data_IF_134101658036
#
_entry.id   IF_134101658036
#
_cell.length_a   1.000
_cell.length_b   1.000
_cell.length_c   1.000
_cell.angle_alpha   90.00
_cell.angle_beta   90.00
_cell.angle_gamma   90.00
#
_symmetry.space_group_name_H-M   'P 1'
#
loop_
_entity.id
_entity.type
_entity.pdbx_description
1 polymer ?
#
# COMPACT_ATOMS: atom_id res chain seq x y z
N UNK A 1 -59.72 12.18 12.48
CA UNK A 1 -58.78 12.10 11.66
C UNK A 1 -57.30 12.05 12.68
N UNK A 2 -56.86 10.83 12.36
CA UNK A 2 -55.74 9.96 13.10
C UNK A 2 -55.02 8.78 12.35
N UNK A 3 -54.12 9.50 11.32
CA UNK A 3 -53.62 8.47 10.02
C UNK A 3 -52.32 8.95 9.86
N UNK A 4 -51.35 9.47 10.85
CA UNK A 4 -50.09 10.11 11.23
C UNK A 4 -49.21 9.08 12.11
N UNK A 5 -49.34 7.99 12.05
CA UNK A 5 -48.92 6.94 13.14
C UNK A 5 -47.79 5.54 11.72
N UNK A 6 -48.60 5.63 11.31
CA UNK A 6 -47.94 3.85 9.99
C UNK A 6 -46.89 4.74 9.13
N UNK A 7 -47.30 5.88 8.62
CA UNK A 7 -46.00 6.79 7.84
C UNK A 7 -44.07 6.86 8.49
N UNK A 8 -44.66 6.56 9.55
CA UNK A 8 -43.20 6.68 10.65
C UNK A 8 -42.48 5.58 10.72
N UNK A 9 -43.49 4.35 10.70
CA UNK A 9 -42.59 3.06 10.43
C UNK A 9 -41.85 3.03 9.63
N UNK A 10 -41.97 3.10 8.05
CA UNK A 10 -42.07 3.11 7.19
C UNK A 10 -40.68 3.59 7.26
N UNK A 11 -40.57 4.41 7.49
CA UNK A 11 -38.94 5.01 7.24
C UNK A 11 -37.52 4.42 8.21
N UNK A 12 -37.91 3.73 8.68
CA UNK A 12 -37.15 2.73 9.73
C UNK A 12 -37.23 1.58 9.46
N UNK A 13 -37.83 1.15 8.62
CA UNK A 13 -37.48 0.01 7.46
C UNK A 13 -36.89 0.02 5.76
N UNK A 14 -37.01 1.52 6.11
CA UNK A 14 -36.39 1.58 4.53
C UNK A 14 -34.71 2.82 5.22
N UNK A 15 -34.72 2.55 6.45
CA UNK A 15 -33.75 3.57 7.20
C UNK A 15 -32.32 3.29 6.87
N UNK A 16 -31.81 3.42 5.46
CA UNK A 16 -30.80 3.31 5.27
C UNK A 16 -29.56 3.12 5.60
N UNK A 17 -29.03 1.63 6.22
CA UNK A 17 -27.76 1.39 6.55
C UNK A 17 -26.59 1.98 5.25
N UNK A 18 -26.55 3.17 6.08
CA UNK A 18 -25.57 3.67 5.55
C UNK A 18 -23.73 2.89 6.46
N UNK A 19 -24.15 1.90 5.91
CA UNK A 19 -22.87 0.80 6.29
C UNK A 19 -21.44 1.91 5.67
N UNK A 20 -21.27 2.95 6.40
CA UNK A 20 -19.67 3.40 6.21
C UNK A 20 -18.73 2.27 6.22
N UNK A 21 -18.86 1.08 5.24
CA UNK A 21 -17.71 0.59 4.32
C UNK A 21 -16.53 2.22 4.27
N UNK A 22 -16.32 2.80 5.19
CA UNK A 22 -14.98 3.49 5.20
C UNK A 22 -13.70 2.37 4.20
N UNK A 23 -13.93 2.08 3.49
CA UNK A 23 -12.30 0.85 2.82
C UNK A 23 -11.57 0.70 3.57
N UNK A 24 -11.30 -0.18 4.63
CA UNK A 24 -10.73 -0.23 5.78
C UNK A 24 -9.48 -0.16 5.44
N UNK A 25 -8.43 -0.05 3.93
CA UNK A 25 -7.35 0.44 3.84
C UNK A 25 -7.26 1.33 3.47
N UNK A 26 -8.17 2.22 3.18
CA UNK A 26 -7.95 3.98 3.19
C UNK A 26 -7.78 4.65 4.03
N UNK A 27 -8.22 3.74 5.40
CA UNK A 27 -8.04 4.51 6.92
C UNK A 27 -6.30 4.22 7.17
N UNK A 28 -6.59 3.03 6.56
CA UNK A 28 -4.49 2.95 6.84
C UNK A 28 -3.73 3.75 6.07
N UNK A 29 -3.98 4.06 5.53
CA UNK A 29 -3.33 5.12 5.04
C UNK A 29 -2.97 6.89 5.27
N UNK A 30 -3.94 7.13 6.28
CA UNK A 30 -4.12 8.42 7.28
C UNK A 30 -2.63 9.19 8.03
N UNK A 31 -1.78 8.05 8.39
CA UNK A 31 -0.62 8.27 9.04
C UNK A 31 0.92 7.99 8.21
N UNK A 32 0.16 7.41 7.37
CA UNK A 32 1.35 7.15 6.05
C UNK A 32 2.06 8.05 5.01
N UNK A 33 3.45 8.28 5.00
CA UNK A 33 4.15 8.92 4.21
C UNK A 33 4.76 7.67 2.97
N UNK A 34 4.36 6.08 3.64
CA UNK A 34 4.56 5.08 2.65
C UNK A 34 6.24 4.83 2.64
N UNK A 35 6.51 4.50 1.18
CA UNK A 35 7.73 3.97 1.47
C UNK A 35 8.86 5.17 1.45
N UNK A 36 8.55 6.04 1.86
CA UNK A 36 9.71 7.28 1.35
C UNK A 36 10.51 7.22 2.72
N UNK A 37 11.62 6.62 1.99
CA UNK A 37 13.01 6.74 2.61
C UNK A 37 14.22 7.81 2.05
N UNK A 38 14.93 8.07 2.77
CA UNK A 38 16.06 9.03 2.64
C UNK A 38 16.77 8.39 1.11
N UNK A 39 17.02 7.56 0.80
CA UNK A 39 17.49 6.59 0.38
C UNK A 39 16.29 6.08 -0.85
N UNK A 40 16.36 6.08 -2.21
CA UNK A 40 15.65 5.93 -3.03
C UNK A 40 15.82 4.30 -3.49
N UNK A 41 15.18 3.60 -2.59
CA UNK A 41 15.48 2.28 -2.90
C UNK A 41 14.54 1.78 -4.02
N UNK A 42 14.17 0.66 -4.70
CA UNK A 42 13.49 0.25 -5.90
C UNK A 42 12.31 -0.48 -5.21
N UNK A 43 11.46 -1.11 -5.48
CA UNK A 43 10.18 -1.71 -5.10
C UNK A 43 9.41 -1.02 -4.04
N UNK A 44 9.42 0.39 -4.20
CA UNK A 44 8.85 0.93 -3.54
C UNK A 44 7.07 0.85 -3.67
N UNK A 45 6.36 0.82 -4.75
CA UNK A 45 5.24 0.43 -5.05
C UNK A 45 4.78 -0.88 -4.69
N UNK A 46 5.96 -1.91 -4.62
CA UNK A 46 5.44 -3.39 -4.49
C UNK A 46 5.32 -3.30 -2.89
N UNK A 47 6.62 -2.78 -1.88
CA UNK A 47 6.14 -2.49 -0.55
C UNK A 47 5.52 -1.60 0.04
N UNK A 48 4.73 -0.93 -0.69
CA UNK A 48 3.91 -0.04 -0.44
C UNK A 48 3.38 -0.35 1.06
N UNK A 49 1.94 -1.47 0.91
CA UNK A 49 1.12 -2.22 1.70
C UNK A 49 1.88 -2.07 3.17
N UNK A 50 2.91 -3.15 3.00
CA UNK A 50 3.95 -3.15 4.48
C UNK A 50 4.04 -1.84 4.86
N UNK A 51 4.82 -0.42 4.26
CA UNK A 51 5.48 0.60 4.55
C UNK A 51 3.70 1.38 5.10
N UNK A 52 3.01 1.48 4.69
CA UNK A 52 1.68 2.35 5.27
C UNK A 52 1.18 1.24 6.89
N UNK A 53 1.77 0.03 7.00
CA UNK A 53 0.96 -0.32 8.07
C UNK A 53 2.68 0.33 8.77
N UNK A 54 3.48 -0.24 8.68
CA UNK A 54 4.89 0.44 9.56
C UNK A 54 4.71 1.98 9.67
N UNK A 55 3.99 2.85 8.83
CA UNK A 55 4.23 4.37 9.47
C UNK A 55 2.60 4.49 10.28
N UNK A 56 1.67 3.92 10.79
CA UNK A 56 0.52 3.63 11.46
C UNK A 56 1.15 3.06 12.65
N UNK A 57 1.63 1.45 12.50
CA UNK A 57 2.55 1.61 13.81
C UNK A 57 3.71 2.46 14.55
N UNK A 58 4.34 3.18 13.01
CA UNK A 58 5.31 4.47 14.41
C UNK A 58 4.82 5.23 14.62
N UNK A 59 3.10 5.77 14.47
CA UNK A 59 2.74 6.42 14.94
C UNK A 59 1.95 6.39 16.29
N UNK A 60 1.53 5.06 16.38
CA UNK A 60 0.50 4.25 16.75
C UNK A 60 0.58 3.38 17.74
N UNK A 61 1.50 2.52 17.60
CA UNK A 61 2.12 1.55 18.16
C UNK A 61 2.70 1.68 19.53
N UNK A 62 2.95 2.90 20.22
CA UNK A 62 3.17 3.41 21.37
C UNK A 62 2.54 3.13 22.69
N UNK A 63 0.92 3.97 22.00
CA UNK A 63 -0.39 3.95 22.40
C UNK A 63 -0.65 2.55 22.62
N UNK A 64 -1.06 1.17 22.11
CA UNK A 64 -0.56 0.09 21.44
C UNK A 64 -0.10 -1.24 22.72
N UNK A 65 1.17 0.02 23.39
CA UNK A 65 1.98 -1.34 23.98
C UNK A 65 3.17 -1.71 22.82
N UNK A 66 3.18 -1.30 21.62
CA UNK A 66 3.99 -1.85 20.49
C UNK A 66 5.09 -1.50 20.46
N UNK A 67 6.55 -1.89 20.39
CA UNK A 67 7.76 -1.17 20.85
C UNK A 67 7.74 -0.78 19.44
N UNK A 68 9.35 0.13 19.17
CA UNK A 68 9.74 0.59 17.74
C UNK A 68 10.07 -0.72 16.64
N UNK A 69 10.68 -1.61 17.96
CA UNK A 69 11.60 -3.01 17.22
C UNK A 69 10.78 -3.88 17.07
N UNK A 70 9.39 -3.62 17.58
CA UNK A 70 8.12 -4.77 17.05
C UNK A 70 7.86 -4.33 15.78
N UNK A 71 7.36 -2.56 15.40
CA UNK A 71 7.07 -2.37 14.48
C UNK A 71 8.53 -2.65 13.45
N UNK A 72 9.27 -2.47 13.65
CA UNK A 72 10.90 -2.80 12.36
C UNK A 72 10.50 -4.45 11.96
N UNK A 73 10.47 -5.06 12.65
CA UNK A 73 10.33 -6.64 12.38
C UNK A 73 8.91 -7.06 12.03
N UNK A 74 8.39 -6.22 12.34
CA UNK A 74 6.61 -6.58 11.38
C UNK A 74 6.73 -6.59 9.82
N UNK A 75 7.30 -5.11 9.80
CA UNK A 75 7.55 -4.91 8.68
C UNK A 75 8.63 -5.58 7.68
N UNK A 76 9.81 -5.72 8.09
CA UNK A 76 10.09 -7.23 7.44
C UNK A 76 9.80 -7.96 7.29
N UNK A 77 8.51 -8.69 8.19
CA UNK A 77 7.38 -9.78 7.94
C UNK A 77 6.99 -9.62 6.99
N UNK A 78 6.08 -7.93 6.77
CA UNK A 78 4.99 -8.24 5.57
C UNK A 78 5.95 -7.85 4.36
N UNK A 79 6.79 -7.49 4.27
CA UNK A 79 7.64 -7.08 2.86
C UNK A 79 7.92 -8.64 2.67
N UNK A 80 8.75 -9.61 3.32
CA UNK A 80 9.00 -11.27 3.15
C UNK A 80 7.50 -11.63 2.71
N UNK A 81 7.03 -11.64 3.12
CA UNK A 81 4.92 -12.25 2.72
C UNK A 81 4.83 -11.72 1.43
N UNK A 82 5.04 -10.19 0.69
CA UNK A 82 4.85 -9.99 -0.23
C UNK A 82 6.02 -10.42 -1.40
N UNK A 83 7.20 -10.83 -0.93
CA UNK A 83 8.04 -11.69 -1.62
C UNK A 83 7.33 -12.77 -1.77
N UNK A 84 7.31 -13.60 -1.21
CA UNK A 84 6.72 -15.16 -1.06
C UNK A 84 5.47 -15.19 -2.07
N UNK A 85 4.45 -14.48 -2.48
CA UNK A 85 3.93 -14.26 -3.45
C UNK A 85 3.95 -14.21 -4.70
N UNK A 86 5.11 -13.82 -4.91
CA UNK A 86 5.81 -13.65 -6.12
C UNK A 86 6.27 -14.48 -7.06
N UNK A 87 6.59 -15.67 -5.74
CA UNK A 87 7.25 -17.52 -5.88
C UNK A 87 8.59 -16.73 -6.60
N UNK A 88 9.35 -18.40 -6.74
CA UNK A 88 10.64 -18.16 -6.47
C UNK A 88 11.56 -17.39 -7.60
N UNK A 89 11.10 -17.26 -9.04
CA UNK A 89 11.32 -17.01 -9.94
C UNK A 89 11.33 -15.55 -10.21
N UNK A 90 10.42 -14.71 -9.52
CA UNK A 90 10.59 -13.27 -9.71
C UNK A 90 11.59 -12.52 -9.12
N UNK A 91 13.20 -12.15 -9.71
CA UNK A 91 13.83 -11.45 -9.02
C UNK A 91 13.13 -9.52 -8.81
N UNK A 92 12.27 -9.67 -9.32
CA UNK A 92 12.11 -8.27 -9.62
C UNK A 92 10.72 -7.88 -9.09
N UNK A 93 10.78 -6.66 -8.40
CA UNK A 93 9.33 -6.27 -7.57
C UNK A 93 8.77 -5.72 -9.05
N UNK A 94 7.33 -6.44 -9.07
CA UNK A 94 6.60 -5.81 -9.88
C UNK A 94 6.05 -4.46 -9.80
N UNK A 95 6.43 -3.20 -10.54
CA UNK A 95 5.75 -2.15 -10.37
C UNK A 95 4.16 -2.47 -10.63
N UNK A 96 3.28 -1.84 -9.68
CA UNK A 96 1.91 -1.95 -9.51
C UNK A 96 1.07 -1.82 -11.00
N UNK A 97 1.11 -3.11 -11.89
CA UNK A 97 0.08 -2.89 -12.74
C UNK A 97 -0.90 -1.28 -12.29
N UNK A 98 -1.12 -0.66 -12.70
CA UNK A 98 -2.34 0.29 -13.03
C UNK A 98 -3.29 -0.64 -13.31
N UNK A 99 -4.03 -1.47 -12.69
CA UNK A 99 -5.35 -1.95 -13.60
C UNK A 99 -5.81 -1.39 -14.83
N UNK A 100 -5.06 -1.94 -16.53
CA UNK A 100 -5.53 -0.93 -17.24
C UNK A 100 -6.94 -1.10 -17.17
N UNK A 101 -6.96 0.33 -16.60
CA UNK A 101 -8.56 1.15 -17.14
C UNK A 101 -8.21 1.07 -18.63
N UNK A 102 -9.16 0.16 -19.28
CA UNK A 102 -9.88 0.40 -20.24
C UNK A 102 -10.13 1.18 -20.87
N UNK A 103 -9.72 2.76 -20.51
CA UNK A 103 -10.54 4.08 -21.17
C UNK A 103 -10.84 3.60 -22.69
N UNK A 104 -11.98 3.03 -22.87
CA UNK A 104 -12.65 3.04 -24.66
C UNK A 104 -12.57 4.79 -24.97
N UNK A 105 -11.73 5.13 -24.57
CA UNK A 105 -11.81 6.58 -25.00
C UNK A 105 -10.21 7.32 -25.34
N UNK A 106 -9.61 6.31 -25.77
CA UNK A 106 -8.85 7.00 -27.38
C UNK A 106 -9.11 7.10 -28.40
N UNK A 107 -8.78 8.42 -28.59
CA UNK A 107 -9.28 9.50 -29.66
C UNK A 107 -8.37 8.68 -30.84
N UNK A 108 -9.22 8.57 -32.35
CA UNK A 108 -8.69 7.53 -33.44
C UNK A 108 -7.75 8.04 -34.08
N UNK A 109 -6.37 8.28 -33.35
CA UNK A 109 -4.97 8.46 -34.24
C UNK A 109 -4.15 7.29 -34.51
N UNK A 110 -4.45 6.91 -35.23
CA UNK A 110 -3.27 5.37 -35.84
C UNK A 110 -3.72 3.94 -35.37
N UNK A 111 -4.70 3.89 -36.34
CA UNK A 111 -5.00 2.05 -36.51
C UNK A 111 -3.52 1.55 -37.46
N UNK A 112 -2.35 2.29 -37.44
CA UNK A 112 -1.26 1.07 -38.11
C UNK A 112 -0.80 -0.01 -37.08
N UNK A 113 -0.81 -1.16 -37.40
CA UNK A 113 -0.07 -2.38 -37.00
C UNK A 113 1.05 -1.82 -36.39
N UNK A 114 2.08 -1.13 -37.71
CA UNK A 114 3.16 -0.97 -37.52
C UNK A 114 3.60 0.12 -36.24
N UNK A 115 2.68 0.86 -35.78
CA UNK A 115 2.88 1.56 -34.98
C UNK A 115 2.40 0.90 -33.74
N UNK A 116 1.88 0.32 -33.26
CA UNK A 116 1.62 -0.55 -32.35
C UNK A 116 2.77 -1.81 -31.86
N UNK A 117 3.77 -2.12 -32.90
CA UNK A 117 4.77 -3.06 -33.00
C UNK A 117 5.85 -2.18 -32.66
N UNK A 118 6.09 -0.94 -33.01
CA UNK A 118 7.22 -0.23 -33.02
C UNK A 118 7.17 0.44 -31.11
N UNK A 119 6.01 0.79 -30.68
CA UNK A 119 5.98 1.18 -29.23
C UNK A 119 5.93 -0.21 -28.46
N UNK A 120 5.34 -1.20 -28.93
CA UNK A 120 5.32 -2.38 -27.85
C UNK A 120 7.08 -2.98 -28.23
N UNK A 121 7.79 -2.63 -29.10
CA UNK A 121 9.51 -2.99 -29.28
C UNK A 121 9.94 -1.95 -28.43
N UNK A 122 10.00 -0.77 -28.37
CA UNK A 122 10.33 0.42 -27.44
C UNK A 122 9.63 0.60 -26.03
N UNK A 123 8.89 -0.22 -25.60
CA UNK A 123 8.63 -0.13 -24.32
C UNK A 123 9.34 -1.75 -24.00
N UNK A 124 9.13 -2.54 -24.95
CA UNK A 124 10.64 -3.92 -24.60
C UNK A 124 11.57 -2.98 -24.51
N UNK A 125 12.35 -2.85 -25.27
CA UNK A 125 13.40 -2.46 -24.97
C UNK A 125 13.90 -1.37 -24.30
N UNK A 126 13.08 -0.62 -23.54
CA UNK A 126 13.55 0.44 -22.40
C UNK A 126 13.04 -0.31 -21.28
N UNK A 127 11.88 -1.37 -21.15
CA UNK A 127 12.16 -2.48 -20.07
C UNK A 127 13.60 -3.13 -19.59
N UNK A 128 14.48 -3.59 -21.03
CA UNK A 128 15.18 -4.07 -20.95
C UNK A 128 16.85 -3.27 -20.71
N UNK A 129 16.25 -1.85 -21.00
CA UNK A 129 17.46 -1.05 -20.75
C UNK A 129 17.22 -0.73 -19.22
N UNK A 130 16.06 -0.84 -18.60
CA UNK A 130 16.29 -0.38 -16.92
C UNK A 130 16.58 -1.61 -16.59
N UNK A 131 16.09 -3.01 -17.31
CA UNK A 131 16.80 -4.49 -15.92
C UNK A 131 18.51 -4.63 -16.46
N UNK A 132 19.23 -3.66 -17.51
CA UNK A 132 20.39 -4.12 -17.68
C UNK A 132 21.51 -3.49 -16.75
N UNK A 133 21.14 -2.80 -16.03
CA UNK A 133 22.20 -2.19 -14.44
C UNK A 133 22.06 -2.43 -13.61
N UNK A 134 21.01 -3.02 -12.54
CA UNK A 134 21.31 -3.60 -11.70
C UNK A 134 21.04 -5.36 -11.58
N UNK A 135 21.92 -6.23 -10.94
CA UNK A 135 22.24 -7.30 -10.66
C UNK A 135 20.67 -7.71 -10.36
N UNK A 136 20.21 -8.70 -10.66
CA UNK A 136 18.81 -9.27 -9.97
C UNK A 136 19.03 -9.55 -8.48
N UNK A 137 18.94 -8.41 -7.90
CA UNK A 137 18.62 -8.57 -6.32
C UNK A 137 17.16 -8.85 -5.93
N UNK A 138 17.15 -10.10 -5.25
CA UNK A 138 15.66 -10.60 -5.16
C UNK A 138 15.01 -9.53 -3.91
N UNK A 139 13.57 -10.09 -4.37
CA UNK A 139 12.72 -9.16 -3.62
C UNK A 139 13.19 -9.29 -2.21
N UNK A 140 13.52 -10.77 -1.63
CA UNK A 140 14.18 -10.31 0.16
C UNK A 140 15.29 -9.54 0.47
N UNK A 141 16.26 -9.28 -0.93
CA UNK A 141 17.27 -8.78 -0.82
C UNK A 141 16.88 -6.67 -0.19
N UNK A 142 16.03 -6.61 -0.98
CA UNK A 142 15.08 -5.21 -1.27
C UNK A 142 14.48 -5.05 0.35
N UNK A 143 13.97 -6.39 0.72
CA UNK A 143 13.22 -6.15 2.10
C UNK A 143 14.00 -6.10 2.97
N UNK A 144 14.93 -6.81 3.14
CA UNK A 144 15.94 -5.95 4.13
C UNK A 144 16.46 -4.92 4.23
N UNK A 145 16.99 -4.68 2.61
CA UNK A 145 17.51 -3.20 2.80
C UNK A 145 16.55 -2.46 3.09
N UNK A 146 15.36 -1.92 3.08
CA UNK A 146 14.11 -1.55 3.68
C UNK A 146 14.06 -1.31 5.19
N UNK A 147 14.24 -2.48 5.48
CA UNK A 147 14.52 -2.82 7.32
C UNK A 147 15.78 -2.03 7.76
N UNK A 148 16.67 -2.45 7.29
CA UNK A 148 18.30 -2.09 7.49
C UNK A 148 18.16 -0.11 8.01
N UNK A 149 17.15 0.55 6.48
CA UNK A 149 17.32 1.57 6.61
C UNK A 149 16.24 2.27 7.73
N UNK A 150 15.38 1.66 7.78
CA UNK A 150 14.76 1.56 9.22
C UNK A 150 15.16 1.87 10.21
N UNK A 151 16.02 0.97 10.58
CA UNK A 151 16.70 0.76 11.71
C UNK A 151 17.77 1.66 12.03
N UNK A 152 18.05 2.14 10.76
CA UNK A 152 19.42 3.01 11.14
C UNK A 152 19.11 4.69 11.38
N UNK A 153 17.82 5.07 10.53
CA UNK A 153 17.42 6.38 10.39
C UNK A 153 15.62 6.89 11.30
N UNK A 154 15.23 5.36 10.83
CA UNK A 154 13.87 5.70 11.93
C UNK A 154 13.20 5.72 13.01
N UNK A 155 14.35 5.82 13.74
CA UNK A 155 13.81 6.19 15.43
C UNK A 155 13.73 7.21 15.77
N UNK A 156 14.13 8.50 14.88
CA UNK A 156 13.24 10.05 15.17
C UNK A 156 11.79 9.93 14.11
N UNK A 157 11.47 8.96 13.64
CA UNK A 157 9.94 8.91 13.36
C UNK A 157 9.21 8.13 14.17
N UNK A 158 9.54 7.38 15.31
CA UNK A 158 8.81 7.13 16.15
C UNK A 158 7.77 7.37 17.11
N UNK A 159 6.56 7.65 16.99
CA UNK A 159 5.84 8.39 18.09
C UNK A 159 6.61 8.25 19.82
N UNK A 160 6.48 8.99 20.03
CA UNK A 160 6.55 9.26 21.66
C UNK A 160 5.20 9.37 22.46
N UNK A 161 4.20 9.45 21.59
CA UNK A 161 2.45 9.83 21.83
C UNK A 161 1.92 8.83 22.28
N UNK A 162 1.21 8.69 22.99
CA UNK A 162 0.50 7.80 23.27
C UNK A 162 -1.31 8.29 23.94
N UNK A 163 -1.34 8.84 22.50
CA UNK A 163 -2.77 9.49 22.40
C UNK A 163 -3.65 8.86 21.94
N UNK A 164 -5.03 7.97 22.54
CA UNK A 164 -5.68 7.43 21.89
C UNK A 164 -7.13 7.47 20.80
N UNK A 165 -6.85 9.01 21.31
CA UNK A 165 -8.04 9.33 20.36
C UNK A 165 -7.52 9.75 18.66
N UNK A 166 -6.41 10.08 19.01
CA UNK A 166 -5.78 10.14 17.85
C UNK A 166 -5.64 8.93 17.02
N UNK A 167 -5.35 7.59 17.61
CA UNK A 167 -5.24 6.19 17.30
C UNK A 167 -6.42 5.43 17.30
N UNK A 168 -7.82 5.90 17.68
CA UNK A 168 -9.04 5.41 17.60
C UNK A 168 -9.51 4.71 16.35
N UNK A 169 -9.61 3.49 16.04
CA UNK A 169 -10.23 2.87 15.04
C UNK A 169 -8.51 2.61 13.69
N UNK A 170 -7.55 2.42 14.19
CA UNK A 170 -6.04 2.16 13.22
C UNK A 170 -5.66 0.41 14.07
N UNK A 171 -6.16 0.03 15.15
CA UNK A 171 -6.09 -1.53 15.58
C UNK A 171 -5.69 -2.65 14.58
N UNK A 172 -6.69 -2.51 13.53
CA UNK A 172 -6.51 -3.27 12.74
C UNK A 172 -5.63 -2.72 10.99
N UNK A 173 -4.91 -1.58 11.56
CA UNK A 173 -3.66 -1.08 10.46
C UNK A 173 -2.26 -1.40 11.22
N UNK A 174 -2.39 -1.94 12.54
CA UNK A 174 -1.13 -2.32 13.36
C UNK A 174 -0.73 -3.74 13.44
N UNK A 175 0.75 -4.16 13.57
CA UNK A 175 0.88 -5.49 13.37
C UNK A 175 0.29 -6.29 13.80
N UNK A 176 -0.04 -7.68 12.95
CA UNK A 176 -0.49 -8.83 13.68
C UNK A 176 -2.42 -8.93 14.06
N UNK A 177 -2.63 -7.88 13.25
CA UNK A 177 -4.43 -7.40 13.46
C UNK A 177 -5.10 -8.34 11.51
#
# INVERSE_FOLDING_TARGET
MKLLAPVLWAMAALGVTWLVAVDSKESCTKHSNGCSTPLRLPCQEYFRPACDIHDNCYHCGKTFGISREECDEAFLKDMNALCEKLGRDSATCPATRKRGVTSHRATSIAHSRLWKTALDQKSFLNRKARQSIQPPTSCQVWAQNYHWAVQLVGGSSYSGTTDLEACQGFEHCLPNH
#
